data_IF_072540956330
#
_entry.id   IF_072540956330
#
_cell.length_a   1.000
_cell.length_b   1.000
_cell.length_c   1.000
_cell.angle_alpha   90.00
_cell.angle_beta   90.00
_cell.angle_gamma   90.00
#
_symmetry.space_group_name_H-M   'P 1'
#
loop_
_entity.id
_entity.type
_entity.pdbx_description
1 polymer ?
#
# COMPACT_ATOMS: atom_id res chain seq x y z
N UNK A 1 -3.37 -7.88 1.44
CA UNK A 1 -2.46 -6.54 1.35
C UNK A 1 -1.94 -5.95 2.38
N UNK A 2 -0.77 -5.18 2.68
CA UNK A 2 -0.26 -4.51 3.37
C UNK A 2 0.25 -3.26 3.45
N UNK A 3 -0.41 -2.57 3.94
CA UNK A 3 -0.25 -0.99 4.23
C UNK A 3 0.61 -0.19 5.52
N UNK A 4 1.43 0.78 5.16
CA UNK A 4 2.10 0.89 6.02
C UNK A 4 2.23 2.71 5.84
N UNK A 5 2.39 3.10 7.10
CA UNK A 5 3.18 4.36 7.36
C UNK A 5 4.19 4.75 7.63
N UNK A 6 5.72 4.30 6.82
CA UNK A 6 6.86 4.45 7.19
C UNK A 6 7.19 5.23 7.79
N UNK A 7 7.00 6.64 8.24
CA UNK A 7 7.49 7.49 9.23
C UNK A 7 7.08 7.06 10.68
N UNK A 8 6.12 6.22 10.83
CA UNK A 8 5.11 6.29 12.39
C UNK A 8 5.88 4.49 12.33
N UNK A 9 6.11 3.66 11.30
CA UNK A 9 6.50 2.22 11.41
C UNK A 9 5.18 1.29 11.25
N UNK A 10 3.66 2.32 11.20
CA UNK A 10 2.39 1.67 11.73
C UNK A 10 2.02 0.96 10.46
N UNK A 11 1.81 -0.77 10.85
CA UNK A 11 1.39 -1.56 9.48
C UNK A 11 0.18 -2.10 9.76
N UNK A 12 -0.72 -2.45 8.82
CA UNK A 12 -1.54 -3.25 9.16
C UNK A 12 -1.89 -4.64 7.83
N UNK A 13 -1.90 -5.81 8.02
CA UNK A 13 -2.72 -6.51 6.89
C UNK A 13 -3.79 -6.76 6.80
N UNK A 14 -4.46 -6.78 5.80
CA UNK A 14 -5.55 -7.62 5.18
C UNK A 14 -5.50 -8.57 4.56
N UNK A 15 -6.64 -9.45 4.62
CA UNK A 15 -6.65 -10.55 4.17
C UNK A 15 -7.99 -11.13 3.74
N UNK A 16 -8.19 -11.84 3.01
CA UNK A 16 -9.43 -12.42 2.03
C UNK A 16 -9.09 -13.67 1.53
N UNK A 17 -10.84 -14.59 1.12
CA UNK A 17 -10.27 -15.85 0.85
C UNK A 17 -10.38 -15.54 -0.46
N UNK A 18 -10.58 -14.41 -0.97
CA UNK A 18 -10.79 -14.82 -2.33
C UNK A 18 -10.34 -13.25 -3.12
N UNK A 19 -10.16 -13.23 -4.25
CA UNK A 19 -9.99 -11.87 -5.12
C UNK A 19 -10.47 -11.84 -6.42
N UNK A 20 -10.28 -10.89 -7.13
CA UNK A 20 -10.79 -10.86 -8.88
C UNK A 20 -9.95 -10.16 -9.46
N UNK A 21 -9.28 -10.89 -10.54
CA UNK A 21 -8.78 -9.15 -11.16
C UNK A 21 -10.20 -9.18 -12.53
N UNK A 22 -9.95 -7.17 -12.43
CA UNK A 22 -10.63 -6.10 -12.59
C UNK A 22 -10.48 -5.50 -13.61
N UNK A 23 -11.03 -4.63 -14.72
CA UNK A 23 -10.67 -3.91 -15.59
C UNK A 23 -10.18 -2.09 -14.88
N UNK A 24 -8.84 -2.00 -15.28
CA UNK A 24 -8.80 -0.78 -14.63
C UNK A 24 -9.26 0.35 -15.60
N UNK A 25 -9.68 1.01 -14.27
CA UNK A 25 -10.42 2.47 -15.05
C UNK A 25 -9.63 3.71 -14.75
N UNK A 26 -10.42 4.48 -14.77
CA UNK A 26 -9.68 6.03 -14.55
C UNK A 26 -9.88 6.51 -13.27
N UNK A 27 -10.50 6.01 -12.10
CA UNK A 27 -10.16 6.12 -10.75
C UNK A 27 -9.22 5.68 -10.41
N UNK A 28 -8.38 4.10 -10.92
CA UNK A 28 -7.79 3.53 -10.38
C UNK A 28 -6.17 4.62 -10.33
N UNK A 29 -6.03 4.79 -11.74
CA UNK A 29 -5.15 5.73 -12.09
C UNK A 29 -4.95 6.67 -11.05
N UNK A 30 -6.22 7.69 -11.01
CA UNK A 30 -5.87 8.86 -10.15
C UNK A 30 -5.72 8.28 -8.75
N UNK A 31 -5.86 6.88 -8.16
CA UNK A 31 -5.56 6.69 -7.21
C UNK A 31 -4.40 6.16 -6.87
N UNK A 32 -3.94 5.48 -7.77
CA UNK A 32 -2.41 5.21 -7.98
C UNK A 32 -1.42 6.48 -8.02
N UNK A 33 -2.03 7.71 -8.52
CA UNK A 33 -0.87 8.84 -8.57
C UNK A 33 -1.11 9.36 -7.29
N UNK A 34 -2.04 9.32 -6.39
CA UNK A 34 -2.22 9.98 -4.78
C UNK A 34 -1.53 9.00 -3.81
N UNK A 35 -1.34 7.78 -4.62
CA UNK A 35 -0.74 6.59 -3.50
C UNK A 35 1.10 6.55 -3.70
N UNK A 36 1.21 6.98 -4.97
CA UNK A 36 2.77 7.27 -5.21
C UNK A 36 3.51 7.79 -4.81
N UNK A 37 2.50 9.56 -4.55
CA UNK A 37 2.65 10.80 -4.13
C UNK A 37 3.09 10.69 -2.79
N UNK A 38 2.52 10.05 -2.21
CA UNK A 38 2.10 10.01 -0.25
C UNK A 38 3.42 9.03 0.04
N UNK A 39 3.79 7.53 -0.95
CA UNK A 39 4.74 7.20 -0.74
C UNK A 39 6.28 7.51 -0.57
N UNK A 40 5.83 8.49 -1.90
CA UNK A 40 7.33 9.22 -2.15
C UNK A 40 7.98 10.24 -0.92
N UNK A 41 6.87 10.76 -0.71
CA UNK A 41 6.97 11.89 0.38
C UNK A 41 7.25 10.99 2.08
N UNK A 42 6.85 9.80 2.20
CA UNK A 42 6.76 9.31 3.12
C UNK A 42 8.67 8.94 2.92
N UNK A 43 8.89 8.49 2.07
CA UNK A 43 10.39 8.08 1.59
C UNK A 43 11.16 9.13 2.04
N UNK A 44 11.26 9.64 1.04
CA UNK A 44 11.88 11.46 1.42
C UNK A 44 11.92 11.75 3.13
N UNK A 45 10.81 11.60 3.54
CA UNK A 45 11.11 11.98 5.34
C UNK A 45 11.50 11.37 5.98
N UNK A 46 11.73 9.57 5.41
CA UNK A 46 12.55 8.58 6.54
C UNK A 46 14.04 8.95 5.47
N UNK A 47 14.14 9.96 5.01
CA UNK A 47 15.79 10.61 4.78
C UNK A 47 16.25 9.26 2.93
N UNK A 48 15.55 8.42 2.50
CA UNK A 48 16.13 8.19 1.38
C UNK A 48 16.29 10.04 0.60
N UNK A 49 16.80 9.46 -0.83
CA UNK A 49 17.10 10.72 -1.76
C UNK A 49 15.96 11.10 -2.52
N UNK A 50 15.30 12.24 -2.98
CA UNK A 50 14.21 12.36 -4.12
C UNK A 50 14.08 11.72 -5.41
N UNK A 51 15.98 11.60 -5.82
CA UNK A 51 15.63 10.71 -7.02
C UNK A 51 15.32 9.18 -6.44
N UNK A 52 16.19 8.62 -5.49
CA UNK A 52 15.61 6.83 -5.29
C UNK A 52 13.94 7.23 -5.24
N UNK A 53 13.60 7.83 -4.23
CA UNK A 53 12.16 7.72 -3.70
C UNK A 53 11.24 8.23 -4.90
N UNK A 54 11.52 9.14 -6.28
CA UNK A 54 10.58 8.97 -7.48
C UNK A 54 10.99 7.55 -8.28
N UNK A 55 12.14 7.04 -8.05
CA UNK A 55 12.31 5.61 -8.75
C UNK A 55 11.57 4.82 -8.18
N UNK A 56 11.58 4.45 -7.20
CA UNK A 56 11.17 3.27 -6.31
C UNK A 56 9.74 3.67 -6.53
N UNK A 57 9.01 4.64 -6.92
CA UNK A 57 7.60 5.32 -7.04
C UNK A 57 7.07 5.04 -8.42
N UNK A 58 7.86 5.13 -9.40
CA UNK A 58 7.70 4.86 -10.83
C UNK A 58 6.79 3.72 -11.18
N UNK A 59 5.82 4.07 -12.29
CA UNK A 59 5.23 3.50 -12.93
C UNK A 59 4.51 3.65 -14.17
N UNK A 60 4.58 2.79 -14.99
CA UNK A 60 3.40 3.00 -16.35
C UNK A 60 2.39 2.61 -16.12
N UNK A 61 1.47 3.31 -16.64
CA UNK A 61 -0.03 3.49 -16.49
C UNK A 61 -0.67 2.52 -17.61
N UNK A 62 0.18 2.27 -18.63
CA UNK A 62 -0.65 0.67 -19.45
C UNK A 62 -0.03 -0.58 -18.70
N UNK A 63 0.60 -0.59 -17.54
CA UNK A 63 0.93 -1.46 -17.19
C UNK A 63 0.30 -2.05 -15.74
N UNK A 64 -0.96 -0.78 -15.36
CA UNK A 64 -1.71 -1.36 -14.47
C UNK A 64 -2.30 -2.46 -13.99
N UNK A 65 -2.72 -2.88 -12.93
CA UNK A 65 -3.86 -3.88 -12.84
C UNK A 65 -4.45 -4.05 -11.69
N UNK A 66 -6.05 -4.13 -11.98
CA UNK A 66 -6.92 -3.73 -10.95
C UNK A 66 -6.72 -5.47 -10.40
N UNK A 67 -7.00 -5.24 -8.94
CA UNK A 67 -7.14 -6.44 -8.38
C UNK A 67 -8.00 -6.39 -7.46
N UNK A 68 -9.83 -6.72 -7.16
CA UNK A 68 -10.95 -6.44 -5.96
C UNK A 68 -10.45 -7.34 -4.78
N UNK A 69 -10.83 -7.06 -3.63
CA UNK A 69 -11.14 -8.31 -2.94
C UNK A 69 -11.98 -7.69 -1.85
N UNK A 70 -12.62 -8.12 -0.94
CA UNK A 70 -13.73 -8.05 0.06
C UNK A 70 -12.71 -8.18 1.46
N UNK A 71 -11.94 -7.16 2.41
CA UNK A 71 -11.51 -8.03 3.44
C UNK A 71 -12.44 -8.59 4.35
N UNK A 72 -11.45 -9.48 4.76
CA UNK A 72 -12.51 -10.38 5.70
C UNK A 72 -11.72 -10.82 7.16
N UNK A 73 -10.43 -10.39 7.33
CA UNK A 73 -9.53 -10.09 8.66
C UNK A 73 -8.68 -9.05 8.25
N UNK A 74 -7.98 -8.52 9.36
CA UNK A 74 -6.90 -7.55 9.54
C UNK A 74 -5.91 -8.29 10.58
N UNK A 75 -4.68 -7.38 10.55
CA UNK A 75 -3.81 -8.28 11.18
C UNK A 75 -2.98 -7.06 11.74
N UNK A 76 -2.98 -7.01 12.64
CA UNK A 76 -1.02 -5.73 12.99
C UNK A 76 0.16 -6.30 12.38
N UNK A 77 1.06 -5.44 11.69
CA UNK A 77 1.88 -5.58 11.33
C UNK A 77 3.06 -4.62 11.58
N UNK A 78 2.45 -3.60 12.21
CA UNK A 78 4.01 -3.14 12.95
C UNK A 78 4.78 -3.66 13.90
N UNK A 79 5.85 -3.58 13.04
CA UNK A 79 6.90 -4.49 14.07
C UNK A 79 7.22 -4.28 15.39
N UNK A 80 7.02 -5.26 16.46
CA UNK A 80 6.80 -5.59 17.74
C UNK A 80 6.24 -6.89 18.02
N UNK A 81 6.04 -7.17 19.34
CA UNK A 81 5.34 -7.85 20.12
C UNK A 81 4.09 -8.46 19.53
N UNK A 82 3.30 -7.44 19.14
CA UNK A 82 2.03 -7.64 18.73
C UNK A 82 1.85 -8.16 17.21
N UNK A 83 2.54 -8.09 16.53
CA UNK A 83 3.21 -8.31 15.00
C UNK A 83 2.25 -9.43 14.36
N UNK A 84 1.26 -9.48 13.70
CA UNK A 84 0.82 -10.80 13.68
C UNK A 84 -0.85 -11.01 14.35
N UNK A 85 -0.73 -10.57 15.36
CA UNK A 85 -2.35 -10.41 16.20
C UNK A 85 -3.17 -9.76 15.41
N UNK A 86 -4.54 -10.45 15.15
CA UNK A 86 -5.34 -10.15 14.62
C UNK A 86 -5.91 -8.88 15.06
N UNK A 87 -7.12 -7.56 14.39
CA UNK A 87 -7.30 -6.95 14.49
C UNK A 87 -8.74 -6.85 14.92
N UNK A 88 -9.30 -6.54 16.25
CA UNK A 88 -11.01 -6.78 16.36
C UNK A 88 -11.56 -5.35 16.10
N UNK A 89 -12.54 -5.27 15.76
CA UNK A 89 -13.81 -4.23 15.55
C UNK A 89 -13.63 -3.30 16.80
#
# INVERSE_FOLDING_TARGET
>A
MTFTQPSTHRSIQLKADSAVLSTVDATDGAAVAVQTAGLRAELVDDGYSEAFAAAYCAYEPDELAAVDFVPESAFVQTPGPNAGSALQP
#
